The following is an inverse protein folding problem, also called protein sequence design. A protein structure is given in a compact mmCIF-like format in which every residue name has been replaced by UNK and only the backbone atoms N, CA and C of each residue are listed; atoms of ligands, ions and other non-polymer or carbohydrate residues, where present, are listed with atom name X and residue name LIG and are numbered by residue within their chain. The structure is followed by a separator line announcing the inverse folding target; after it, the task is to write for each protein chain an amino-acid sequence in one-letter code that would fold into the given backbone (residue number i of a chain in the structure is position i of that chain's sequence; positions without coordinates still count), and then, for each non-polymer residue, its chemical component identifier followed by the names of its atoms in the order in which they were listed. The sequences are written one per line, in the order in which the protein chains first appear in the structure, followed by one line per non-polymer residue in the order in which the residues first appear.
data_IF_929663362234
#
_entry.id   IF_929663362234
#
_cell.length_a   1.000
_cell.length_b   1.000
_cell.length_c   1.000
_cell.angle_alpha   90.00
_cell.angle_beta   90.00
_cell.angle_gamma   90.00
#
_symmetry.space_group_name_H-M   'P 1'
#
loop_
_entity.id
_entity.type
_entity.pdbx_description
1 polymer ?
#
# COMPACT_ATOMS: atom_id res chain seq x y z
N UNK A 1 -16.12 10.09 -11.01
CA UNK A 1 -17.37 8.96 -10.30
C UNK A 1 -17.26 8.78 -9.22
N UNK A 2 -17.94 9.32 -8.25
CA UNK A 2 -17.92 9.38 -6.62
C UNK A 2 -18.56 7.99 -6.13
N UNK A 3 -17.03 7.50 -5.11
CA UNK A 3 -17.73 6.21 -4.48
C UNK A 3 -18.69 6.01 -3.56
N UNK A 4 -19.84 5.19 -3.55
CA UNK A 4 -21.24 5.28 -3.02
C UNK A 4 -20.56 4.51 -1.60
N UNK A 5 -20.66 5.50 -0.76
CA UNK A 5 -19.97 5.09 0.58
C UNK A 5 -21.27 5.43 1.67
N UNK A 6 -21.70 4.59 2.83
CA UNK A 6 -22.57 4.47 3.38
C UNK A 6 -22.18 4.97 5.00
N UNK A 7 -20.35 4.64 5.38
CA UNK A 7 -19.81 5.47 5.78
C UNK A 7 -18.10 5.84 6.08
N UNK A 8 -17.47 6.94 6.36
CA UNK A 8 -16.24 7.05 5.65
C UNK A 8 -14.88 6.38 5.45
N UNK A 9 -14.61 6.55 4.28
CA UNK A 9 -13.24 5.35 4.05
C UNK A 9 -11.69 6.18 4.35
N UNK A 10 -10.94 5.80 5.11
CA UNK A 10 -9.65 6.32 5.25
C UNK A 10 -8.65 5.50 4.42
N UNK A 11 -8.11 6.19 3.35
CA UNK A 11 -7.29 5.60 2.45
C UNK A 11 -5.88 5.58 3.14
N UNK A 12 -4.64 5.16 3.53
CA UNK A 12 -3.67 5.61 4.65
C UNK A 12 -2.25 4.85 3.48
N UNK A 13 -1.26 5.53 3.71
CA UNK A 13 -0.02 4.92 3.62
C UNK A 13 0.90 4.89 4.52
N UNK A 14 1.92 3.57 4.81
CA UNK A 14 2.76 4.17 5.89
C UNK A 14 4.25 3.64 4.98
N UNK A 15 5.27 5.38 5.64
CA UNK A 15 6.94 4.30 5.13
C UNK A 15 7.04 3.89 6.62
N UNK A 16 8.47 3.35 6.19
CA UNK A 16 8.77 2.23 7.81
C UNK A 16 10.19 2.38 7.78
N UNK A 17 10.83 1.69 8.87
CA UNK A 17 12.48 1.21 8.89
C UNK A 17 12.33 -0.20 8.35
N UNK A 18 11.57 -0.93 7.81
CA UNK A 18 11.73 -2.14 7.59
C UNK A 18 10.36 -2.75 7.29
N UNK A 19 10.33 -4.05 6.65
CA UNK A 19 9.54 -4.87 6.19
C UNK A 19 8.50 -5.23 7.24
N UNK A 20 9.50 -5.90 7.97
CA UNK A 20 8.95 -7.04 9.36
C UNK A 20 8.39 -6.23 10.67
N UNK A 21 7.03 -6.59 10.12
CA UNK A 21 5.62 -5.81 11.33
C UNK A 21 5.93 -6.33 12.40
N UNK A 22 7.06 -7.23 13.02
CA UNK A 22 6.65 -7.61 14.61
C UNK A 22 8.53 -6.59 14.71
N UNK A 23 9.28 -5.57 14.06
CA UNK A 23 10.48 -5.52 14.34
C UNK A 23 10.28 -4.40 13.97
N UNK A 24 9.89 -3.60 12.66
CA UNK A 24 9.78 -2.95 11.99
C UNK A 24 8.81 -1.06 12.37
N UNK A 25 9.30 0.06 12.46
CA UNK A 25 8.83 0.69 12.78
C UNK A 25 8.07 2.11 11.98
N UNK A 26 6.99 2.74 12.10
CA UNK A 26 6.49 3.57 11.70
C UNK A 26 7.29 5.10 11.74
N UNK A 27 8.10 5.82 10.40
CA UNK A 27 8.53 6.46 10.39
C UNK A 27 7.59 8.04 9.97
N UNK A 28 6.28 7.74 8.89
CA UNK A 28 5.56 8.30 8.58
C UNK A 28 4.09 7.62 8.29
N UNK A 29 3.02 8.58 8.57
CA UNK A 29 1.97 7.91 8.19
C UNK A 29 1.26 8.94 7.54
N UNK A 30 0.62 8.74 6.40
CA UNK A 30 -0.52 9.57 5.38
C UNK A 30 -1.87 9.11 5.58
N UNK A 31 -2.83 10.21 5.86
CA UNK A 31 -4.36 9.29 5.80
C UNK A 31 -5.18 10.71 4.89
N UNK A 32 -5.82 9.83 4.12
CA UNK A 32 -6.96 10.75 3.77
C UNK A 32 -8.13 10.06 3.53
N UNK A 33 -8.90 10.86 4.41
CA UNK A 33 -10.30 10.58 4.47
C UNK A 33 -11.70 11.12 3.60
N UNK A 34 -12.04 10.33 3.32
CA UNK A 34 -13.61 10.43 2.25
C UNK A 34 -14.62 10.29 3.17
N UNK A 35 -15.67 11.56 3.33
CA UNK A 35 -17.04 10.94 3.80
C UNK A 35 -17.81 10.67 2.76
N UNK A 36 -19.28 10.01 3.13
CA UNK A 36 -20.23 9.58 2.21
C UNK A 36 -20.36 10.41 0.70
N UNK A 37 -20.81 12.09 1.62
CA UNK A 37 -20.99 13.04 0.94
C UNK A 37 -19.76 13.58 -0.04
N UNK A 38 -18.51 13.37 -0.54
CA UNK A 38 -17.25 13.71 -0.74
C UNK A 38 -16.66 14.52 -0.35
N UNK A 39 -16.93 14.91 0.93
CA UNK A 39 -15.88 15.59 1.86
C UNK A 39 -14.49 14.98 1.78
N UNK A 40 -13.07 15.70 1.57
CA UNK A 40 -12.21 14.99 1.97
C UNK A 40 -11.27 15.76 2.93
N UNK A 41 -10.58 14.90 3.64
CA UNK A 41 -10.04 15.49 4.61
C UNK A 41 -8.48 14.63 4.93
N UNK A 42 -7.35 15.50 4.53
CA UNK A 42 -6.21 14.63 5.06
C UNK A 42 -5.19 15.29 5.42
N UNK A 43 -4.49 14.10 6.25
CA UNK A 43 -3.65 14.79 7.59
C UNK A 43 -2.43 13.56 6.93
N UNK A 44 -0.78 14.10 7.80
CA UNK A 44 0.40 13.21 7.32
C UNK A 44 1.46 14.12 9.07
N UNK A 45 1.85 12.75 9.46
CA UNK A 45 2.54 12.80 10.69
C UNK A 45 3.42 12.22 10.19
N UNK A 46 4.81 12.58 11.01
CA UNK A 46 6.23 12.37 10.93
C UNK A 46 6.79 11.83 11.94
N UNK A 47 7.05 10.81 11.83
CA UNK A 47 6.92 9.68 13.61
C UNK A 47 8.54 9.81 13.84
N UNK A 48 9.08 9.72 15.05
CA UNK A 48 10.11 9.23 15.40
C UNK A 48 10.15 7.80 15.88
N UNK A 49 11.27 7.10 15.46
CA UNK A 49 10.44 5.52 15.33
C UNK A 49 11.04 5.38 16.65
N UNK A 50 12.30 6.17 17.25
CA UNK A 50 13.21 5.74 18.25
C UNK A 50 14.28 4.01 17.99
N UNK A 51 14.63 4.09 16.43
CA UNK A 51 15.31 3.48 15.91
C UNK A 51 15.72 3.80 15.35
N UNK A 52 17.38 3.68 15.08
CA UNK A 52 17.86 3.81 13.63
C UNK A 52 17.26 3.51 12.23
N UNK A 53 16.90 4.18 11.47
CA UNK A 53 16.21 4.16 9.90
C UNK A 53 17.69 3.53 9.24
N UNK A 54 17.65 1.98 8.82
CA UNK A 54 17.90 1.51 7.81
C UNK A 54 18.60 2.41 6.52
N UNK A 55 19.48 2.46 6.16
CA UNK A 55 20.06 3.43 5.07
C UNK A 55 19.85 3.06 3.60
N UNK A 56 18.86 1.44 3.85
CA UNK A 56 17.99 0.91 2.67
C UNK A 56 16.66 1.41 2.16
N UNK A 57 16.16 1.69 3.65
CA UNK A 57 14.76 2.24 3.90
C UNK A 57 15.09 3.70 3.33
N UNK A 58 16.18 4.60 3.88
CA UNK A 58 15.89 5.83 3.57
C UNK A 58 16.20 5.65 2.47
N UNK A 59 16.81 5.20 1.57
CA UNK A 59 16.91 5.46 -0.04
C UNK A 59 15.92 5.06 -0.95
N UNK A 60 14.54 4.28 -0.32
CA UNK A 60 13.50 4.74 -0.51
C UNK A 60 12.26 5.26 -0.06
N UNK A 61 12.43 5.75 0.89
CA UNK A 61 11.42 7.22 0.87
C UNK A 61 11.84 8.52 1.32
N UNK A 62 13.15 8.62 1.64
CA UNK A 62 13.80 9.72 1.46
C UNK A 62 14.19 10.16 3.09
N UNK A 63 13.30 9.98 4.18
CA UNK A 63 13.30 9.86 5.37
C UNK A 63 14.54 9.90 6.40
N UNK A 64 15.39 10.31 6.64
CA UNK A 64 16.63 10.48 7.34
C UNK A 64 16.11 10.70 8.68
N UNK A 65 16.90 9.83 10.19
CA UNK A 65 17.21 10.00 11.20
C UNK A 65 16.95 11.71 11.63
N UNK A 66 18.03 12.20 11.28
CA UNK A 66 17.77 13.45 11.13
C UNK A 66 16.71 14.64 11.16
N UNK A 67 15.66 13.82 10.03
CA UNK A 67 14.37 14.67 9.96
C UNK A 67 13.64 13.97 10.97
N UNK A 68 13.63 13.11 11.80
CA UNK A 68 12.50 12.68 12.55
C UNK A 68 13.08 12.70 13.52
N UNK A 69 14.34 13.04 14.39
CA UNK A 69 14.32 13.20 15.38
C UNK A 69 13.69 14.06 16.36
N UNK A 70 12.99 15.32 16.06
CA UNK A 70 11.93 16.04 16.87
C UNK A 70 10.90 15.55 16.48
N UNK A 71 10.51 14.82 15.47
CA UNK A 71 9.30 14.46 15.24
C UNK A 71 8.49 13.61 16.56
N UNK A 72 7.21 13.86 16.91
CA UNK A 72 6.41 12.79 18.11
C UNK A 72 6.47 10.97 17.48
N UNK A 73 6.71 10.69 19.19
CA UNK A 73 6.61 9.27 18.77
C UNK A 73 5.61 8.58 18.56
N UNK A 74 5.25 7.39 18.14
CA UNK A 74 4.47 6.80 17.83
C UNK A 74 2.98 6.75 18.72
N UNK A 75 3.58 6.68 20.25
CA UNK A 75 3.13 6.50 21.16
C UNK A 75 1.97 7.51 22.00
N UNK A 76 2.86 8.78 21.13
CA UNK A 76 2.43 10.43 21.70
C UNK A 76 0.95 10.92 20.06
N UNK A 77 1.10 10.31 19.41
CA UNK A 77 0.31 10.59 18.27
C UNK A 77 -0.79 9.52 17.68
N UNK A 78 -0.87 8.16 18.58
CA UNK A 78 -1.61 7.22 18.52
C UNK A 78 -3.36 7.22 18.33
N UNK A 79 -3.19 8.17 19.38
CA UNK A 79 -4.49 8.19 19.87
C UNK A 79 -5.35 9.23 19.09
N UNK A 80 -4.88 10.40 18.20
CA UNK A 80 -5.10 11.21 17.03
C UNK A 80 -5.02 10.32 15.77
N UNK A 81 -4.19 9.79 15.68
CA UNK A 81 -4.44 9.04 14.25
C UNK A 81 -6.29 7.84 14.62
N UNK A 82 -6.04 7.33 15.70
CA UNK A 82 -7.09 6.37 16.22
C UNK A 82 -8.21 7.42 15.99
N UNK A 83 -8.34 8.32 16.51
CA UNK A 83 -9.45 9.29 16.07
C UNK A 83 -9.98 10.05 14.57
N UNK A 84 -9.23 9.65 13.81
CA UNK A 84 -9.12 9.93 12.70
C UNK A 84 -9.92 8.57 11.51
N UNK A 85 -9.50 7.38 12.02
CA UNK A 85 -9.60 6.04 11.58
C UNK A 85 -10.82 5.57 12.32
N UNK A 86 -10.95 5.70 13.43
CA UNK A 86 -12.49 4.68 14.38
C UNK A 86 -13.39 4.78 13.51
N UNK A 87 -13.65 5.66 12.94
CA UNK A 87 -15.29 5.75 12.47
C UNK A 87 -15.18 5.48 10.76
N UNK A 88 -14.60 4.56 10.29
CA UNK A 88 -14.07 4.78 9.18
C UNK A 88 -13.66 2.98 8.37
N UNK A 89 -14.18 2.52 7.64
CA UNK A 89 -13.53 1.92 6.94
C UNK A 89 -11.95 2.00 6.63
N UNK A 90 -10.97 0.75 6.17
CA UNK A 90 -9.38 1.29 5.63
C UNK A 90 -9.08 0.57 4.27
N UNK A 91 -8.46 1.52 3.56
CA UNK A 91 -8.35 1.22 2.58
C UNK A 91 -6.54 1.59 2.39
N UNK A 92 -5.71 0.53 1.21
CA UNK A 92 -4.46 1.22 1.06
C UNK A 92 -4.35 0.10 -0.16
N UNK A 93 -3.01 0.20 -0.80
CA UNK A 93 -1.98 -0.63 -1.65
C UNK A 93 -1.13 -1.47 -1.24
N UNK A 94 -1.35 -2.91 -0.71
CA UNK A 94 -1.04 -4.24 -0.32
C UNK A 94 -0.88 -4.09 1.30
N UNK A 95 -2.50 -3.35 1.21
CA UNK A 95 -2.49 -3.00 3.12
C UNK A 95 -2.70 -3.91 3.91
N UNK A 96 -3.64 -4.93 3.14
CA UNK A 96 -3.93 -5.84 4.09
C UNK A 96 -2.73 -6.50 4.72
N UNK A 97 -1.59 -6.73 3.88
CA UNK A 97 -0.49 -7.96 4.01
C UNK A 97 0.71 -7.09 4.82
N UNK A 98 0.26 -5.76 4.74
CA UNK A 98 1.71 -4.84 5.34
C UNK A 98 1.40 -3.88 6.48
N UNK A 99 0.76 -2.88 5.80
CA UNK A 99 0.05 -1.78 6.65
C UNK A 99 -0.69 -1.40 8.09
N UNK A 100 -1.97 -2.59 7.64
CA UNK A 100 -2.69 -2.59 8.67
C UNK A 100 -2.16 -3.31 10.03
N UNK A 101 -1.64 -4.66 9.55
CA UNK A 101 -0.52 -5.14 10.79
C UNK A 101 0.38 -4.57 11.08
N UNK A 102 0.78 -3.53 10.75
CA UNK A 102 2.28 -2.44 11.02
C UNK A 102 1.45 -1.60 12.19
N UNK A 103 0.32 -0.71 11.45
CA UNK A 103 -0.35 0.04 12.41
C UNK A 103 -0.98 -0.27 13.36
N UNK A 104 -1.77 -1.69 13.38
CA UNK A 104 -1.87 -2.43 14.42
C UNK A 104 -0.93 -2.36 15.34
N UNK A 105 0.44 -3.25 15.13
CA UNK A 105 1.52 -3.67 15.59
C UNK A 105 1.62 -1.69 16.71
N UNK A 106 1.93 -1.45 15.90
CA UNK A 106 2.13 0.17 16.36
C UNK A 106 1.28 0.64 17.55
N UNK A 107 -0.40 0.44 17.33
CA UNK A 107 -1.29 1.17 18.24
C UNK A 107 -0.92 -0.15 19.24
N UNK A 108 -0.61 -1.24 19.23
CA UNK A 108 -0.68 -2.24 20.62
C UNK A 108 0.50 -1.44 21.36
N UNK A 109 1.71 -1.52 20.55
CA UNK A 109 3.12 -0.52 21.34
C UNK A 109 2.48 0.79 22.59
N UNK A 110 1.40 1.46 21.80
CA UNK A 110 1.11 2.50 22.50
C UNK A 110 -0.08 2.50 23.31
N UNK A 111 -0.62 1.37 23.65
CA UNK A 111 -1.25 0.76 24.38
C UNK A 111 -3.11 1.75 24.07
N UNK A 112 -3.17 1.42 22.68
CA UNK A 112 -4.43 1.95 22.13
C UNK A 112 -5.06 0.71 21.32
N UNK A 113 -6.60 0.23 22.38
CA UNK A 113 -6.93 -0.97 21.53
C UNK A 113 -7.30 -0.19 20.16
N UNK A 114 -7.08 -1.19 19.10
CA UNK A 114 -7.22 -0.61 17.40
C UNK A 114 -7.94 -1.82 17.39
N UNK A 115 -9.44 -1.83 17.32
CA UNK A 115 -10.20 -3.37 16.79
C UNK A 115 -10.84 -2.72 14.91
N UNK A 116 -10.50 -3.90 14.55
CA UNK A 116 -10.58 -4.28 13.19
C UNK A 116 -12.54 -5.11 12.80
N UNK A 117 -12.95 -5.51 14.13
CA UNK A 117 -14.24 -6.32 14.18
C UNK A 117 -15.53 -5.75 13.21
N UNK A 118 -15.44 -4.39 13.68
CA UNK A 118 -16.83 -3.70 12.81
C UNK A 118 -16.23 -3.02 11.15
N UNK A 119 -15.04 -3.19 11.11
CA UNK A 119 -14.13 -2.60 9.57
C UNK A 119 -13.98 -3.02 8.59
N UNK A 120 -14.88 -2.86 7.42
CA UNK A 120 -13.90 -3.04 6.35
C UNK A 120 -12.29 -2.71 5.54
N UNK A 121 -11.78 -3.57 5.13
CA UNK A 121 -10.35 -3.69 5.01
C UNK A 121 -10.65 -3.62 3.41
N UNK A 122 -10.31 -2.64 2.46
CA UNK A 122 -10.19 -2.84 1.07
C UNK A 122 -8.65 -2.42 0.47
N UNK A 123 -8.29 -3.63 -0.06
CA UNK A 123 -6.79 -3.67 -0.32
C UNK A 123 -7.29 -3.44 -2.13
N UNK A 124 -6.70 -2.41 -2.44
CA UNK A 124 -6.48 -1.90 -4.03
C UNK A 124 -5.81 -2.78 -4.67
N UNK A 125 -4.57 -3.15 -4.22
CA UNK A 125 -3.64 -4.18 -4.87
C UNK A 125 -4.25 -5.83 -5.10
N UNK A 126 -5.66 -5.86 -4.61
CA UNK A 126 -6.00 -6.78 -4.62
C UNK A 126 -6.67 -6.73 -5.50
N UNK A 127 -7.48 -5.41 -5.70
CA UNK A 127 -8.61 -5.45 -7.15
C UNK A 127 -7.81 -5.45 -8.08
N UNK A 128 -6.44 -4.40 -7.87
CA UNK A 128 -5.76 -4.54 -9.73
C UNK A 128 -5.79 -5.97 -9.93
N UNK A 129 -5.16 -6.51 -9.03
CA UNK A 129 -4.29 -7.96 -9.00
C UNK A 129 -5.89 -8.74 -9.63
N UNK A 130 -7.24 -8.94 -9.35
CA UNK A 130 -8.22 -9.14 -9.84
C UNK A 130 -8.53 -9.60 -11.59
N UNK A 131 -8.30 -7.62 -11.50
CA UNK A 131 -8.38 -7.09 -12.79
C UNK A 131 -7.65 -7.18 -14.15
N UNK A 132 -6.67 -7.42 -13.17
CA UNK A 132 -5.31 -7.15 -14.14
C UNK A 132 -5.10 -9.15 -14.27
N UNK A 133 -5.44 -9.71 -15.30
CA UNK A 133 -4.75 -11.25 -15.32
C UNK A 133 -3.18 -11.12 -15.16
N UNK A 134 -2.58 -11.79 -14.79
CA UNK A 134 -1.40 -12.31 -14.73
C UNK A 134 -0.84 -13.51 -15.97
N UNK A 135 -1.88 -13.80 -16.93
CA UNK A 135 -1.15 -14.38 -17.99
C UNK A 135 -0.38 -14.23 -19.31
N UNK A 136 0.11 -15.03 -19.40
CA UNK A 136 0.86 -14.83 -20.92
C UNK A 136 -0.22 -14.58 -22.01
N UNK A 137 -1.31 -14.75 -21.68
CA UNK A 137 -2.28 -14.36 -22.93
C UNK A 137 -2.43 -12.61 -22.77
N UNK A 138 -2.72 -12.60 -21.29
CA UNK A 138 -3.19 -11.08 -20.87
C UNK A 138 -1.49 -9.82 -21.22
N UNK A 139 -0.65 -10.55 -21.00
CA UNK A 139 1.14 -9.81 -21.56
C UNK A 139 1.09 -9.82 -22.87
N UNK A 140 0.97 -10.94 -23.79
CA UNK A 140 0.67 -10.61 -25.40
C UNK A 140 -0.26 -9.89 -25.62
N UNK A 141 -1.45 -9.80 -25.16
CA UNK A 141 -2.12 -8.47 -25.41
C UNK A 141 -1.80 -7.19 -25.00
N UNK A 142 -0.99 -6.75 -23.92
CA UNK A 142 -0.75 -6.03 -23.83
C UNK A 142 0.39 -5.46 -24.31
N UNK A 143 1.62 -5.98 -24.99
CA UNK A 143 2.36 -6.01 -24.98
C UNK A 143 2.13 -5.88 -26.12
N UNK A 144 2.05 -6.22 -27.10
CA UNK A 144 1.91 -6.91 -28.24
C UNK A 144 0.37 -6.66 -28.95
N UNK A 145 0.00 -6.59 -28.66
CA UNK A 145 -1.66 -6.01 -29.47
C UNK A 145 -2.20 -7.13 -29.95
N UNK A 146 -1.88 -8.40 -29.37
CA UNK A 146 -2.09 -10.08 -30.11
C UNK A 146 -3.10 -10.83 -29.46
N UNK A 147 -4.03 -11.39 -30.07
CA UNK A 147 -4.54 -12.98 -29.29
C UNK A 147 -3.39 -13.67 -28.94
N UNK A 148 -3.45 -14.79 -28.24
CA UNK A 148 -2.98 -16.10 -27.93
C UNK A 148 -3.44 -17.00 -29.00
N UNK A 149 -3.42 -17.37 -29.77
CA UNK A 149 -4.21 -18.52 -30.63
C UNK A 149 -3.23 -19.87 -30.11
N UNK A 150 -4.06 -20.69 -29.94
CA UNK A 150 -3.52 -22.07 -29.23
C UNK A 150 -3.12 -22.12 -27.90
N UNK A 151 -3.14 -21.44 -27.11
CA UNK A 151 -3.07 -21.41 -25.69
C UNK A 151 -2.70 -22.79 -25.07
N UNK A 152 -1.23 -22.82 -24.24
CA UNK A 152 -0.84 -23.95 -23.96
C UNK A 152 -0.17 -24.87 -25.41
N UNK A 153 -0.25 -24.87 -26.17
CA UNK A 153 0.65 -25.33 -27.14
C UNK A 153 1.98 -24.52 -26.60
N UNK A 154 2.86 -25.70 -26.57
CA UNK A 154 4.52 -25.59 -26.45
C UNK A 154 5.19 -24.40 -27.55
N UNK A 155 4.41 -24.16 -28.91
CA UNK A 155 5.26 -23.59 -29.55
C UNK A 155 4.43 -22.02 -29.79
N UNK A 156 2.88 -21.69 -29.53
CA UNK A 156 2.46 -20.79 -29.25
C UNK A 156 2.35 -19.97 -27.81
N UNK A 157 3.14 -20.59 -27.14
CA UNK A 157 3.43 -19.79 -25.99
C UNK A 157 4.59 -19.78 -25.94
N UNK A 158 5.84 -20.81 -26.65
CA UNK A 158 7.26 -19.91 -26.42
C UNK A 158 7.53 -18.40 -27.60
N UNK A 159 6.84 -18.42 -28.31
CA UNK A 159 6.57 -17.29 -29.47
C UNK A 159 5.84 -16.27 -28.80
N UNK A 160 4.73 -16.23 -27.98
CA UNK A 160 4.18 -15.46 -27.26
C UNK A 160 5.17 -15.21 -26.45
N UNK A 161 5.59 -16.08 -25.11
CA UNK A 161 6.86 -15.19 -24.21
C UNK A 161 8.25 -14.33 -24.96
N UNK A 162 8.70 -14.85 -26.42
CA UNK A 162 9.50 -14.27 -27.16
C UNK A 162 9.10 -13.02 -27.30
N UNK A 163 7.58 -12.60 -27.92
CA UNK A 163 7.53 -11.53 -28.03
C UNK A 163 7.17 -10.43 -27.07
N UNK A 164 6.64 -10.95 -25.96
CA UNK A 164 6.50 -10.22 -24.83
C UNK A 164 7.61 -9.66 -24.25
N UNK A 165 8.65 -10.54 -24.08
CA UNK A 165 9.92 -10.28 -24.24
C UNK A 165 10.54 -9.04 -24.47
N UNK A 166 10.82 -9.23 -26.03
CA UNK A 166 10.75 -8.15 -27.05
C UNK A 166 10.48 -6.95 -27.17
N UNK A 167 8.76 -6.99 -26.60
CA UNK A 167 8.20 -5.58 -26.48
C UNK A 167 8.37 -4.84 -25.10
N UNK A 168 8.54 -5.33 -24.12
CA UNK A 168 8.93 -5.41 -23.03
C UNK A 168 10.21 -4.76 -22.85
N UNK A 169 11.05 -5.14 -23.75
CA UNK A 169 12.34 -4.42 -23.67
C UNK A 169 12.90 -3.48 -23.66
N UNK A 170 12.05 -3.21 -24.60
CA UNK A 170 12.28 -1.97 -25.28
C UNK A 170 11.52 -0.71 -24.16
N UNK A 171 10.70 -1.15 -23.56
CA UNK A 171 10.11 -0.03 -22.51
C UNK A 171 11.62 -0.02 -21.42
N UNK A 172 12.37 -0.90 -21.12
CA UNK A 172 13.13 -1.33 -19.68
C UNK A 172 14.44 -0.05 -20.44
N UNK A 173 14.85 -0.11 -22.06
CA UNK A 173 15.51 0.76 -22.43
C UNK A 173 15.35 2.53 -22.44
N UNK A 174 14.31 2.28 -22.21
CA UNK A 174 13.67 3.91 -22.54
C UNK A 174 13.90 4.58 -20.85
#
# INVERSE_FOLDING_TARGET
MELNLKRPICFFDLETTGIQVAKDRIVEISVLKIHPKGLQEKKTWLVNPEVPIPSDATAVHGITDEKVQHAPKFKEIAKDIYQWIKDADLAGFNSDRFDIPMLAEEMLRAGVDFDMKNKVSVDVQTIFHKMEKRTLEAAYRFYCDKSLIDAHSAEADTMATYEVLKASWIGIRS
#
